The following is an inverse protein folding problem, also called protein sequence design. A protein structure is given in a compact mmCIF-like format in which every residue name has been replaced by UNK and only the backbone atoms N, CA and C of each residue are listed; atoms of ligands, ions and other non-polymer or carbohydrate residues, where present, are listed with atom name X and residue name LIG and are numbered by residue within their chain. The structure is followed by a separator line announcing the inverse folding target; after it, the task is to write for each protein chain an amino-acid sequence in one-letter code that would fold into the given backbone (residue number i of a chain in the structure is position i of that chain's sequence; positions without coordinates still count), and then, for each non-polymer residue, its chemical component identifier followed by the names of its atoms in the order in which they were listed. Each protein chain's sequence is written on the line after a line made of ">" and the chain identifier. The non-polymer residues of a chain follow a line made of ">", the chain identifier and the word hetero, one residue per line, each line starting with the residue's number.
data_IF_971101062525
#
_entry.id   IF_971101062525
#
_cell.length_a   1.000
_cell.length_b   1.000
_cell.length_c   1.000
_cell.angle_alpha   90.00
_cell.angle_beta   90.00
_cell.angle_gamma   90.00
#
_symmetry.space_group_name_H-M   'P 1'
#
loop_
_entity.id
_entity.type
_entity.pdbx_description
1 polymer ?
#
# COMPACT_ATOMS: atom_id res chain seq x y z
N UNK A 1 36.54 -20.83 -9.51
CA UNK A 1 35.37 -20.40 -10.31
C UNK A 1 34.41 -19.35 -9.43
N UNK A 2 34.04 -18.80 -10.27
CA UNK A 2 34.14 -17.33 -10.36
C UNK A 2 32.26 -17.37 -10.42
N UNK A 3 31.68 -16.74 -9.22
CA UNK A 3 30.49 -16.71 -8.85
C UNK A 3 29.60 -15.45 -8.92
N UNK A 4 30.31 -14.84 -10.16
CA UNK A 4 29.57 -13.42 -10.38
C UNK A 4 28.48 -13.37 -11.54
N UNK A 5 28.15 -14.59 -12.16
CA UNK A 5 27.39 -14.93 -13.18
C UNK A 5 25.73 -15.62 -12.36
N UNK A 6 24.68 -14.82 -11.70
CA UNK A 6 23.36 -14.82 -12.12
C UNK A 6 22.96 -13.89 -11.05
N UNK A 7 23.18 -12.71 -11.91
CA UNK A 7 22.20 -11.66 -11.04
C UNK A 7 20.52 -11.31 -12.69
N UNK A 8 19.55 -11.52 -12.16
CA UNK A 8 18.42 -11.53 -12.71
C UNK A 8 18.70 -9.66 -13.70
N UNK A 9 18.60 -9.95 -14.61
CA UNK A 9 18.42 -8.67 -15.74
C UNK A 9 17.67 -7.34 -14.55
N UNK A 10 17.86 -6.30 -14.41
CA UNK A 10 17.48 -5.20 -13.95
C UNK A 10 16.73 -4.69 -15.15
N UNK A 11 15.61 -4.80 -15.02
CA UNK A 11 14.64 -3.84 -15.83
C UNK A 11 14.87 -2.32 -15.33
N UNK A 12 15.44 -1.56 -16.65
CA UNK A 12 15.29 -0.34 -16.96
C UNK A 12 14.08 -0.09 -18.20
N UNK A 13 13.31 0.54 -16.60
CA UNK A 13 12.36 1.32 -17.66
C UNK A 13 12.43 2.83 -17.99
N UNK A 14 12.99 3.03 -19.45
CA UNK A 14 13.11 4.23 -20.05
C UNK A 14 11.55 4.98 -20.78
N UNK A 15 10.83 5.67 -19.98
CA UNK A 15 10.20 6.72 -20.73
C UNK A 15 10.42 7.39 -21.45
N UNK A 16 9.93 7.88 -22.63
CA UNK A 16 10.51 8.86 -23.53
C UNK A 16 9.07 9.72 -23.85
N UNK A 17 8.59 10.78 -23.13
CA UNK A 17 7.45 11.94 -23.23
C UNK A 17 7.71 13.06 -24.45
N UNK A 18 7.32 13.57 -24.96
CA UNK A 18 7.97 14.53 -26.02
C UNK A 18 8.28 16.04 -25.53
N UNK A 19 9.33 16.03 -25.90
CA UNK A 19 9.52 17.48 -26.05
C UNK A 19 9.18 18.71 -25.72
N UNK A 20 9.20 19.58 -25.15
CA UNK A 20 9.34 20.93 -24.96
C UNK A 20 9.99 21.39 -23.56
N UNK A 21 11.19 22.45 -23.83
CA UNK A 21 11.60 23.44 -23.14
C UNK A 21 11.80 23.20 -21.50
N UNK A 22 13.31 23.11 -21.03
CA UNK A 22 13.74 23.36 -19.88
C UNK A 22 13.83 22.58 -19.06
N UNK A 23 15.13 21.75 -19.55
CA UNK A 23 16.05 21.20 -18.22
C UNK A 23 15.99 21.30 -16.45
N UNK A 24 15.27 20.48 -16.16
CA UNK A 24 16.14 19.54 -14.92
C UNK A 24 15.72 17.93 -15.10
N UNK A 25 15.97 17.20 -15.56
CA UNK A 25 16.27 15.93 -15.47
C UNK A 25 16.07 15.49 -14.12
N UNK A 26 14.90 15.98 -13.25
CA UNK A 26 14.93 14.99 -11.94
C UNK A 26 14.65 13.76 -12.17
N UNK A 27 15.54 12.86 -11.94
CA UNK A 27 15.32 11.53 -12.00
C UNK A 27 14.52 11.43 -10.64
N UNK A 28 13.22 11.01 -10.71
CA UNK A 28 12.48 11.22 -9.54
C UNK A 28 12.35 9.49 -8.92
N UNK A 29 13.05 9.48 -7.39
CA UNK A 29 13.14 8.44 -6.90
C UNK A 29 11.93 7.52 -7.11
N UNK A 30 12.10 6.36 -7.09
CA UNK A 30 11.07 5.37 -7.41
C UNK A 30 9.83 5.27 -6.25
N UNK A 31 10.25 5.53 -5.14
CA UNK A 31 9.74 6.45 -3.99
C UNK A 31 8.96 7.34 -4.47
N UNK A 32 9.22 8.47 -4.59
CA UNK A 32 8.60 9.94 -5.01
C UNK A 32 7.34 9.41 -5.93
N UNK A 33 7.69 8.69 -6.66
CA UNK A 33 6.92 8.39 -7.88
C UNK A 33 5.43 7.70 -7.13
N UNK A 34 5.51 6.90 -6.31
CA UNK A 34 4.94 5.97 -5.97
C UNK A 34 4.11 6.43 -4.56
N UNK A 35 4.84 7.59 -4.16
CA UNK A 35 4.06 8.30 -3.23
C UNK A 35 3.23 9.38 -4.37
N UNK A 36 3.31 9.94 -5.15
CA UNK A 36 2.70 10.71 -5.85
C UNK A 36 1.23 9.91 -6.25
N UNK A 37 1.26 8.93 -7.16
CA UNK A 37 0.57 8.08 -7.31
C UNK A 37 -0.57 7.57 -6.03
N UNK A 38 0.02 7.02 -4.79
CA UNK A 38 -0.54 6.78 -3.80
C UNK A 38 -1.31 8.01 -2.74
N UNK A 39 -1.11 9.37 -3.31
CA UNK A 39 -1.70 10.82 -2.93
C UNK A 39 -3.18 10.60 -4.10
N UNK A 40 -2.53 10.37 -5.09
CA UNK A 40 -3.42 10.85 -6.51
C UNK A 40 -4.90 9.61 -6.12
N UNK A 41 -4.32 9.02 -5.89
CA UNK A 41 -5.43 7.48 -5.74
C UNK A 41 -6.38 7.52 -4.56
N UNK A 42 -5.55 8.15 -3.26
CA UNK A 42 -5.92 8.40 -1.97
C UNK A 42 -7.02 9.51 -2.31
N UNK A 43 -6.75 10.65 -3.01
CA UNK A 43 -7.28 12.14 -3.31
C UNK A 43 -6.88 13.16 -2.02
N UNK A 44 -6.00 12.66 -1.54
CA UNK A 44 -5.16 13.07 -0.14
C UNK A 44 -3.37 13.35 -0.58
N UNK A 45 -3.36 14.61 -0.31
CA UNK A 45 -2.35 15.37 -0.10
C UNK A 45 -1.15 15.00 1.57
N UNK A 46 -0.08 13.88 2.16
CA UNK A 46 0.03 14.35 3.05
C UNK A 46 0.95 15.30 3.29
N UNK A 47 0.23 15.89 4.29
CA UNK A 47 1.32 16.73 5.17
C UNK A 47 2.88 16.64 5.59
N UNK A 48 2.93 15.45 6.02
CA UNK A 48 4.33 14.77 6.69
C UNK A 48 4.56 13.63 5.64
N UNK A 49 5.37 13.97 4.12
CA UNK A 49 5.82 12.47 3.32
C UNK A 49 6.11 11.36 4.28
N UNK A 50 7.02 11.48 5.10
CA UNK A 50 7.67 10.46 5.78
C UNK A 50 6.62 9.40 6.11
N UNK A 51 5.06 9.72 6.94
CA UNK A 51 4.39 8.61 6.92
C UNK A 51 3.80 8.11 6.20
N UNK A 52 3.86 8.52 4.65
CA UNK A 52 3.25 7.95 3.68
C UNK A 52 4.55 6.84 3.08
N UNK A 53 5.67 6.95 3.39
CA UNK A 53 6.81 6.66 2.87
C UNK A 53 7.12 5.30 3.93
N UNK A 54 6.64 5.63 5.73
CA UNK A 54 7.00 4.45 6.19
C UNK A 54 5.32 3.55 6.06
N UNK A 55 4.34 4.20 5.62
CA UNK A 55 3.38 2.96 5.26
C UNK A 55 3.37 2.58 4.44
N UNK A 56 4.22 2.81 2.97
CA UNK A 56 4.22 1.88 1.79
C UNK A 56 5.81 0.78 2.30
N UNK A 57 6.13 1.23 3.75
CA UNK A 57 7.34 0.17 3.63
C UNK A 57 7.28 -1.19 4.47
N UNK A 58 7.53 -2.38 3.72
CA UNK A 58 7.06 -3.62 4.23
C UNK A 58 8.54 -3.97 5.48
N UNK A 59 8.20 -4.79 6.49
CA UNK A 59 9.30 -5.02 7.64
C UNK A 59 10.64 -5.46 7.22
N UNK A 60 10.13 -6.40 5.78
CA UNK A 60 11.78 -6.99 4.90
C UNK A 60 12.58 -5.85 4.62
N UNK A 61 12.23 -5.02 4.65
CA UNK A 61 13.09 -3.58 4.08
C UNK A 61 14.07 -3.19 5.08
N UNK A 62 15.31 -3.60 5.26
CA UNK A 62 15.79 -3.10 6.40
C UNK A 62 16.36 -1.73 5.76
N UNK A 63 16.75 -0.95 7.41
CA UNK A 63 17.36 0.25 7.03
C UNK A 63 16.40 1.30 6.60
N UNK A 64 15.26 0.85 7.15
CA UNK A 64 13.84 2.24 7.15
C UNK A 64 13.05 2.22 7.80
N UNK A 65 12.18 2.56 8.67
CA UNK A 65 10.73 2.23 9.38
C UNK A 65 9.74 1.45 8.77
N UNK A 66 8.98 1.30 8.80
CA UNK A 66 8.00 -0.17 8.30
C UNK A 66 6.64 0.48 9.03
N UNK A 67 5.98 0.03 8.02
CA UNK A 67 4.40 0.23 8.52
C UNK A 67 3.62 0.07 9.59
N UNK A 68 4.73 -0.75 10.42
CA UNK A 68 3.97 -1.71 11.58
C UNK A 68 3.43 -0.66 13.19
N UNK A 69 3.90 0.34 13.06
CA UNK A 69 3.44 1.20 13.91
C UNK A 69 2.16 2.49 13.84
N UNK A 70 2.12 2.11 12.14
CA UNK A 70 1.34 3.40 11.66
C UNK A 70 -0.31 1.59 11.39
N UNK A 71 0.23 0.65 11.64
CA UNK A 71 -0.66 -0.35 11.26
C UNK A 71 -1.62 -0.32 12.99
N UNK A 72 -0.61 -0.58 13.46
CA UNK A 72 -1.43 -0.04 15.12
C UNK A 72 -2.48 0.29 15.47
N UNK A 73 -1.73 2.04 15.43
CA UNK A 73 -2.71 2.95 15.53
C UNK A 73 -3.57 3.09 14.42
N UNK A 74 -3.56 2.42 12.71
CA UNK A 74 -4.62 2.30 11.93
C UNK A 74 -5.40 1.37 11.95
N UNK A 75 -5.50 0.26 12.77
CA UNK A 75 -6.68 -0.44 13.19
C UNK A 75 -7.22 -0.18 14.18
N UNK A 76 -7.07 0.27 14.91
CA UNK A 76 -7.90 0.73 16.33
C UNK A 76 -8.80 2.04 15.75
N UNK A 77 -8.08 2.90 14.72
CA UNK A 77 -8.94 3.86 13.97
C UNK A 77 -9.63 3.75 13.15
N UNK A 78 -9.62 2.73 12.50
CA UNK A 78 -10.87 2.05 11.34
C UNK A 78 -11.98 1.44 12.18
N UNK A 79 -11.24 0.76 13.32
CA UNK A 79 -12.19 -0.20 14.31
C UNK A 79 -13.34 0.91 14.63
N UNK A 80 -12.38 2.34 15.49
CA UNK A 80 -13.50 3.11 15.69
C UNK A 80 -14.61 4.00 14.61
N UNK A 81 -14.21 4.24 13.39
CA UNK A 81 -14.73 4.76 12.16
C UNK A 81 -15.92 3.53 11.79
N UNK A 82 -15.53 2.41 11.56
CA UNK A 82 -16.77 1.77 11.20
C UNK A 82 -17.74 1.19 12.19
N UNK A 83 -17.14 1.28 13.52
CA UNK A 83 -18.17 1.14 15.08
C UNK A 83 -19.00 2.33 14.71
N UNK A 84 -18.50 3.53 14.68
CA UNK A 84 -19.32 4.64 14.71
C UNK A 84 -20.22 4.52 13.51
N UNK A 85 -20.26 4.54 12.12
CA UNK A 85 -20.76 4.52 11.11
C UNK A 85 -22.05 3.46 11.28
N UNK A 86 -21.71 2.42 12.16
CA UNK A 86 -22.44 1.57 12.12
C UNK A 86 -23.87 1.89 13.51
N UNK A 87 -22.96 2.57 14.81
CA UNK A 87 -23.92 2.99 15.70
C UNK A 87 -25.12 4.15 15.20
N UNK A 88 -24.73 5.18 14.04
CA UNK A 88 -25.54 5.96 13.26
C UNK A 88 -26.24 5.58 12.49
N UNK A 89 -25.76 4.54 11.81
CA UNK A 89 -26.83 4.07 10.86
C UNK A 89 -27.70 2.99 11.31
N UNK A 90 -27.75 2.51 12.46
CA UNK A 90 -28.66 1.55 12.86
C UNK A 90 -28.83 1.55 14.70
N UNK A 91 -29.38 2.88 14.71
CA UNK A 91 -29.70 3.52 15.90
C UNK A 91 -30.60 2.01 17.08
N UNK A 92 -31.36 1.33 16.49
CA UNK A 92 -32.17 0.24 16.96
C UNK A 92 -31.93 -1.01 17.33
N UNK A 93 -30.20 -0.97 16.66
CA UNK A 93 -30.02 -2.24 16.64
C UNK A 93 -28.88 -2.95 18.49
N UNK A 94 -29.18 -3.64 18.80
CA UNK A 94 -28.48 -3.71 20.52
C UNK A 94 -27.05 -3.90 20.57
N UNK A 95 -26.15 -3.98 21.23
CA UNK A 95 -24.77 -3.79 21.35
C UNK A 95 -23.87 -5.05 20.74
N UNK A 96 -24.94 -6.28 20.92
CA UNK A 96 -24.16 -7.41 20.39
C UNK A 96 -24.65 -7.67 18.90
N UNK A 97 -25.73 -7.43 18.26
CA UNK A 97 -25.20 -7.50 16.99
C UNK A 97 -24.58 -6.18 16.36
N UNK A 98 -24.40 -5.23 17.23
CA UNK A 98 -23.33 -3.70 16.41
C UNK A 98 -22.03 -4.52 16.29
N UNK A 99 -21.50 -5.31 17.29
CA UNK A 99 -20.76 -6.39 17.64
C UNK A 99 -20.56 -7.44 16.33
N UNK A 100 -21.59 -8.20 16.04
CA UNK A 100 -21.56 -9.20 14.93
C UNK A 100 -21.42 -8.27 14.10
N UNK A 101 -21.96 -7.22 13.57
CA UNK A 101 -21.97 -6.18 12.23
C UNK A 101 -20.70 -5.95 12.18
N UNK A 102 -19.80 -5.66 13.19
CA UNK A 102 -18.51 -4.86 13.53
C UNK A 102 -17.33 -6.24 13.01
N UNK A 103 -17.53 -7.44 13.65
CA UNK A 103 -16.54 -8.40 13.54
C UNK A 103 -16.47 -9.17 11.81
N UNK A 104 -18.10 -8.96 11.55
CA UNK A 104 -18.30 -9.49 9.45
C UNK A 104 -17.73 -8.78 8.77
N UNK A 105 -17.71 -7.24 9.02
CA UNK A 105 -16.83 -6.02 8.24
C UNK A 105 -15.34 -5.67 7.91
N UNK A 106 -15.48 -5.97 9.56
CA UNK A 106 -13.69 -5.89 9.31
C UNK A 106 -12.79 -6.93 10.04
N UNK A 107 -11.93 -7.24 8.91
CA UNK A 107 -11.16 -8.18 8.90
C UNK A 107 -9.83 -8.08 8.15
N UNK A 108 -9.25 -8.62 8.36
CA UNK A 108 -7.33 -8.81 7.66
C UNK A 108 -8.24 -9.03 5.84
N UNK A 109 -8.72 -9.99 5.39
CA UNK A 109 -9.05 -10.71 4.34
C UNK A 109 -10.10 -9.40 3.13
N UNK A 110 -11.09 -8.93 4.24
CA UNK A 110 -11.89 -7.48 3.66
C UNK A 110 -10.91 -6.33 3.29
N UNK A 111 -10.07 -5.77 4.42
CA UNK A 111 -8.85 -5.36 4.03
C UNK A 111 -8.30 -5.15 3.02
N UNK A 112 -7.17 -6.25 2.55
CA UNK A 112 -6.65 -6.69 1.88
C UNK A 112 -7.42 -7.30 0.31
N UNK A 113 -8.67 -7.56 0.45
CA UNK A 113 -9.13 -7.04 -1.14
C UNK A 113 -9.31 -5.80 -1.79
N UNK A 114 -9.45 -4.75 -0.86
CA UNK A 114 -9.84 -3.85 -0.65
C UNK A 114 -8.26 -2.79 -1.48
N UNK A 115 -7.15 -3.18 -0.72
CA UNK A 115 -5.81 -2.83 -1.43
C UNK A 115 -5.06 -3.46 -2.93
N UNK A 116 -6.11 -4.66 -2.36
CA UNK A 116 -5.38 -5.18 -4.17
C UNK A 116 -6.74 -4.58 -5.05
N UNK A 117 -8.47 -4.24 -5.06
CA UNK A 117 -8.91 -3.65 -6.10
C UNK A 117 -8.36 -2.26 -6.05
N UNK A 118 -7.68 -1.88 -5.32
CA UNK A 118 -7.34 -0.38 -5.50
C UNK A 118 -5.52 -0.53 -6.24
N UNK A 119 -4.88 -1.75 -6.36
CA UNK A 119 -3.62 -1.46 -6.54
C UNK A 119 -2.54 -1.26 -5.63
N UNK A 120 -3.08 -1.05 -4.63
CA UNK A 120 -2.12 -0.42 -3.28
C UNK A 120 -0.94 -0.84 -3.22
N UNK A 121 -1.17 -2.19 -3.17
CA UNK A 121 0.45 -3.62 -3.31
C UNK A 121 1.33 -3.09 -3.81
N UNK A 122 1.37 -2.55 -5.33
CA UNK A 122 2.29 -2.17 -6.26
C UNK A 122 3.42 -1.46 -5.85
N UNK A 123 2.97 -0.21 -4.98
CA UNK A 123 3.71 0.86 -4.64
C UNK A 123 4.01 0.20 -2.81
N UNK A 124 4.23 -0.90 -2.56
CA UNK A 124 4.65 -1.26 -1.51
C UNK A 124 5.92 -2.04 -1.70
N UNK A 125 7.29 -1.04 -1.04
CA UNK A 125 8.49 -1.52 -1.04
C UNK A 125 8.94 -2.64 0.29
N UNK A 126 9.20 -3.79 -0.04
CA UNK A 126 9.68 -5.01 0.04
C UNK A 126 10.64 -5.77 -0.30
N UNK A 127 11.64 -6.31 0.37
CA UNK A 127 12.63 -7.57 0.24
C UNK A 127 12.51 -9.38 0.28
N UNK A 128 10.97 -9.46 -0.11
CA UNK A 128 10.41 -10.55 -0.21
C UNK A 128 10.50 -11.11 -1.41
N UNK A 129 11.39 -12.13 -1.99
CA UNK A 129 11.17 -12.41 -3.59
C UNK A 129 10.17 -13.20 -3.83
N UNK A 130 9.76 -14.26 -2.88
CA UNK A 130 7.91 -14.55 -2.55
C UNK A 130 6.74 -14.05 -2.84
N UNK A 131 6.89 -12.51 -2.64
CA UNK A 131 6.09 -11.49 -2.83
C UNK A 131 5.86 -11.73 -4.08
N UNK A 132 6.84 -11.42 -5.19
CA UNK A 132 6.85 -10.83 -6.66
C UNK A 132 5.83 -12.25 -7.18
N UNK A 133 5.80 -13.50 -6.69
CA UNK A 133 5.49 -14.79 -7.68
C UNK A 133 4.44 -14.97 -6.68
N UNK A 134 3.88 -14.70 -5.85
CA UNK A 134 2.35 -14.64 -5.33
C UNK A 134 1.57 -13.60 -6.24
N UNK A 135 2.11 -12.40 -6.30
CA UNK A 135 0.96 -11.33 -7.03
C UNK A 135 1.50 -11.48 -8.28
N UNK A 136 2.48 -11.85 -8.78
CA UNK A 136 2.61 -12.41 -10.30
C UNK A 136 1.88 -13.41 -11.34
N UNK A 137 1.55 -14.82 -10.18
CA UNK A 137 1.00 -15.79 -10.84
C UNK A 137 -0.79 -15.66 -10.55
N UNK A 138 -1.14 -14.89 -9.29
CA UNK A 138 -2.69 -14.98 -9.30
C UNK A 138 -3.29 -13.93 -10.36
N UNK A 139 -2.55 -12.96 -11.15
CA UNK A 139 -3.67 -12.69 -12.30
C UNK A 139 -3.11 -12.95 -13.82
N UNK A 140 -2.65 -13.96 -13.67
CA UNK A 140 -2.57 -14.77 -15.07
C UNK A 140 -3.76 -15.38 -15.73
N UNK A 141 -4.68 -15.89 -14.67
CA UNK A 141 -5.65 -16.60 -14.37
C UNK A 141 -7.09 -15.64 -14.23
N UNK A 142 -7.18 -14.81 -13.90
CA UNK A 142 -8.71 -13.62 -13.77
C UNK A 142 -8.35 -12.93 -14.69
#
# INVERSE_FOLDING_TARGET
>A
MDLSRNLPPTVRYTYVLPMDGDSENHEVSAMEASMSAVQSLLRYTFNNKKLLEDALTHPSYTGSASYQRLEFVGDAALGLAISNYFFLKYPDIDQGKLSLVRAANISTEKLARVAVRRHLYKYVRHNVPALDEKYGVVFGVI
#
